data_IF_423532661389
#
_entry.id   IF_423532661389
#
_cell.length_a   1.000
_cell.length_b   1.000
_cell.length_c   1.000
_cell.angle_alpha   90.00
_cell.angle_beta   90.00
_cell.angle_gamma   90.00
#
_symmetry.space_group_name_H-M   'P 1'
#
loop_
_entity.id
_entity.type
_entity.pdbx_description
1 polymer ?
#
# COMPACT_ATOMS: atom_id res chain seq x y z
N UNK A 1 0.19 -9.08 11.95
CA UNK A 1 0.93 -8.19 12.23
C UNK A 1 0.89 -6.72 11.58
N UNK A 2 1.37 -6.61 10.26
CA UNK A 2 0.80 -5.44 9.47
C UNK A 2 -0.58 -4.50 9.77
N UNK A 3 -1.50 -5.53 9.40
CA UNK A 3 -2.35 -5.33 9.43
C UNK A 3 -3.55 -4.60 10.97
N UNK A 4 -3.02 -5.07 11.82
CA UNK A 4 -3.12 -4.95 13.10
C UNK A 4 -2.35 -3.76 13.92
N UNK A 5 -1.45 -3.79 13.41
CA UNK A 5 -0.50 -2.11 13.45
C UNK A 5 -1.51 -1.59 13.16
N UNK A 6 -1.71 -1.49 11.99
CA UNK A 6 -2.61 -0.15 11.08
C UNK A 6 -4.08 -0.20 12.22
N UNK A 7 -4.72 -1.12 12.14
CA UNK A 7 -5.99 -1.22 12.54
C UNK A 7 -5.44 -0.69 14.53
N UNK A 8 -4.40 -1.09 15.24
CA UNK A 8 -4.40 -0.39 16.40
C UNK A 8 -4.29 0.84 16.76
N UNK A 9 -3.52 1.27 15.91
CA UNK A 9 -2.75 2.75 15.68
C UNK A 9 -4.19 3.68 15.21
N UNK A 10 -4.85 3.58 13.84
CA UNK A 10 -5.67 4.13 13.54
C UNK A 10 -7.43 3.86 13.64
N UNK A 11 -7.51 2.64 14.46
CA UNK A 11 -8.48 2.61 14.88
C UNK A 11 -9.52 1.95 13.27
N UNK A 12 -11.06 2.30 13.46
CA UNK A 12 -11.73 2.35 12.17
C UNK A 12 -11.37 2.90 10.69
N UNK A 13 -10.50 3.74 10.67
CA UNK A 13 -10.21 4.46 9.46
C UNK A 13 -9.05 3.57 9.51
N UNK A 14 -8.34 3.24 9.94
CA UNK A 14 -7.13 1.84 9.90
C UNK A 14 -7.94 0.78 9.20
N UNK A 15 -8.49 0.10 9.29
CA UNK A 15 -9.61 -0.85 9.21
C UNK A 15 -10.17 -0.31 7.37
N UNK A 16 -10.73 0.58 7.17
CA UNK A 16 -11.12 0.94 6.23
C UNK A 16 -10.31 1.08 5.07
N UNK A 17 -9.19 1.75 5.33
CA UNK A 17 -8.06 1.97 4.79
C UNK A 17 -7.55 0.66 3.94
N UNK A 18 -7.44 -0.32 5.16
CA UNK A 18 -6.81 -1.83 4.88
C UNK A 18 -7.65 -2.31 3.84
N UNK A 19 -9.04 -2.30 3.98
CA UNK A 19 -10.11 -2.79 2.96
C UNK A 19 -9.93 -2.00 1.25
N UNK A 20 -9.50 -0.71 1.86
CA UNK A 20 -9.50 -0.20 0.54
C UNK A 20 -8.16 -0.47 -0.17
N UNK A 21 -7.42 -0.83 0.18
CA UNK A 21 -5.48 -1.01 -0.37
C UNK A 21 -5.66 -2.00 -2.08
N UNK A 22 -6.47 -2.42 -1.77
CA UNK A 22 -6.40 -3.30 -3.58
C UNK A 22 -7.11 -2.36 -4.70
N UNK A 23 -8.06 -1.53 -4.09
CA UNK A 23 -8.43 -0.64 -5.30
C UNK A 23 -7.64 0.46 -5.37
N UNK A 24 -6.89 1.16 -4.16
CA UNK A 24 -6.07 2.13 -4.32
C UNK A 24 -4.43 1.63 -5.48
N UNK A 25 -3.98 0.36 -5.02
CA UNK A 25 -2.80 -0.19 -5.37
C UNK A 25 -3.15 -0.21 -6.98
N UNK A 26 -4.59 -0.92 -8.00
CA UNK A 26 -4.94 -1.21 -8.88
C UNK A 26 -4.86 0.45 -9.45
N UNK A 27 -5.19 1.06 -8.86
CA UNK A 27 -5.75 2.79 -9.06
C UNK A 27 -4.25 2.89 -9.92
N UNK A 28 -3.23 3.17 -8.99
CA UNK A 28 -2.24 3.82 -8.96
C UNK A 28 -1.42 2.69 -10.28
N UNK A 29 -1.65 1.67 -10.09
CA UNK A 29 -0.87 0.96 -11.53
C UNK A 29 -1.39 0.86 -12.32
N UNK A 30 -2.47 0.83 -12.93
CA UNK A 30 -2.92 2.02 -13.94
C UNK A 30 -2.61 3.02 -14.22
N UNK A 31 -3.35 3.94 -13.48
CA UNK A 31 -2.10 5.17 -13.75
C UNK A 31 -0.58 5.80 -14.26
N UNK A 32 -0.28 4.99 -13.54
CA UNK A 32 1.45 4.76 -13.64
C UNK A 32 2.11 3.65 -14.86
N UNK A 33 0.88 2.59 -15.24
CA UNK A 33 1.68 1.72 -16.23
C UNK A 33 2.53 0.78 -15.48
N UNK A 34 2.20 0.71 -13.47
CA UNK A 34 2.83 -0.25 -13.03
C UNK A 34 2.73 -1.85 -13.32
N UNK A 35 3.40 -2.88 -13.11
CA UNK A 35 2.83 -4.25 -13.18
C UNK A 35 3.94 -5.29 -12.34
N UNK A 36 3.44 -6.06 -11.88
CA UNK A 36 4.35 -7.51 -11.08
C UNK A 36 4.65 -6.63 -9.35
N UNK A 37 3.65 -6.02 -9.08
CA UNK A 37 3.43 -5.47 -8.06
C UNK A 37 2.88 -6.30 -6.91
N UNK A 38 4.21 -6.73 -5.97
CA UNK A 38 3.93 -8.07 -4.89
C UNK A 38 4.63 -6.74 -3.53
N UNK A 39 3.48 -7.16 -2.59
CA UNK A 39 3.69 -6.96 -1.21
C UNK A 39 4.95 -7.50 -0.52
N UNK A 40 5.32 -6.64 0.18
CA UNK A 40 6.42 -6.53 1.36
C UNK A 40 6.33 -6.96 2.27
N UNK A 41 6.63 -8.30 2.84
CA UNK A 41 6.61 -9.06 4.36
C UNK A 41 6.91 -7.96 5.79
N UNK A 42 6.80 -8.05 6.46
CA UNK A 42 7.06 -7.46 7.80
C UNK A 42 7.18 -5.68 7.79
N UNK A 43 6.20 -5.36 6.97
CA UNK A 43 5.66 -3.79 7.09
C UNK A 43 5.37 -3.37 8.61
N UNK A 44 5.71 -2.63 9.00
CA UNK A 44 4.92 -2.22 10.59
C UNK A 44 3.77 -0.58 10.18
N UNK A 45 4.06 0.03 9.40
CA UNK A 45 3.49 1.68 9.34
C UNK A 45 2.85 1.77 7.80
N UNK A 46 3.43 1.23 6.49
CA UNK A 46 3.25 1.81 5.42
C UNK A 46 2.41 0.31 4.87
N UNK A 47 1.67 0.34 3.89
CA UNK A 47 1.72 -0.85 2.56
C UNK A 47 3.10 -0.65 2.04
N UNK A 48 3.80 -1.33 1.27
CA UNK A 48 5.22 -1.45 0.29
C UNK A 48 4.98 -2.44 -0.47
N UNK A 49 4.94 -2.41 -1.48
CA UNK A 49 4.97 -3.15 -2.69
C UNK A 49 6.10 -2.68 -3.44
N UNK A 50 6.84 -4.22 -4.14
CA UNK A 50 8.11 -3.96 -5.11
C UNK A 50 7.16 -4.23 -6.89
N UNK A 51 7.63 -3.45 -7.68
CA UNK A 51 7.17 -4.22 -8.66
C UNK A 51 8.02 -3.17 -10.08
N UNK A 52 7.82 -2.74 -11.31
CA UNK A 52 8.63 -2.18 -12.26
C UNK A 52 7.23 -0.95 -12.98
N UNK A 53 8.19 -0.55 -12.94
CA UNK A 53 7.51 0.53 -14.36
C UNK A 53 8.41 0.44 -15.43
N UNK A 54 8.01 0.17 -16.89
CA UNK A 54 8.70 0.03 -18.35
C UNK A 54 9.68 -0.53 -17.44
N UNK A 55 9.59 -1.84 -17.13
CA UNK A 55 11.23 -2.34 -16.86
C UNK A 55 12.36 -1.65 -15.72
N UNK A 56 11.88 -0.64 -15.52
CA UNK A 56 12.63 -0.30 -14.30
C UNK A 56 12.34 -0.82 -12.94
N UNK A 57 12.91 -1.26 -11.67
CA UNK A 57 12.27 -1.72 -10.74
C UNK A 57 12.07 -0.76 -10.00
N UNK A 58 10.63 -0.84 -9.40
CA UNK A 58 10.14 0.29 -7.71
C UNK A 58 9.85 -0.14 -6.96
N UNK A 59 9.62 1.20 -6.05
CA UNK A 59 9.08 0.98 -4.52
C UNK A 59 7.66 1.58 -4.78
N UNK A 60 6.24 0.99 -4.46
CA UNK A 60 5.60 1.68 -4.11
C UNK A 60 4.86 1.47 -2.40
N UNK A 61 5.19 3.27 -2.31
CA UNK A 61 4.95 3.09 -0.51
C UNK A 61 3.40 3.92 -0.31
N UNK A 62 2.66 3.46 0.20
CA UNK A 62 1.02 4.30 0.79
C UNK A 62 1.18 3.86 2.11
N UNK A 63 1.16 5.52 2.54
CA UNK A 63 0.65 5.26 4.03
C UNK A 63 -0.74 5.69 4.27
N UNK A 64 -1.33 5.26 5.51
CA UNK A 64 -2.52 6.11 6.21
C UNK A 64 -2.19 7.36 6.09
N UNK A 65 -2.37 8.16 5.38
CA UNK A 65 -2.41 9.88 5.46
C UNK A 65 -3.88 10.27 6.20
N UNK A 66 -4.09 11.01 7.54
CA UNK A 66 -5.07 11.23 7.55
C UNK A 66 -5.31 12.73 7.71
N UNK A 67 -4.03 13.29 7.86
CA UNK A 67 -3.63 14.75 7.21
C UNK A 67 -2.17 14.79 6.77
N UNK A 68 -1.91 15.58 5.37
CA UNK A 68 -0.99 16.00 5.11
C UNK A 68 -1.09 17.72 5.55
#
# INVERSE_FOLDING_TARGET
MFQDNIIKIYGAEGRQWLNSLPKITNKIAEEHNLSSLTPVANMTFNYVASGYQNDKPIILKIGLNSKA
#
